data_IF_968245610692
#
_entry.id   IF_968245610692
#
_cell.length_a   1.000
_cell.length_b   1.000
_cell.length_c   1.000
_cell.angle_alpha   90.00
_cell.angle_beta   90.00
_cell.angle_gamma   90.00
#
_symmetry.space_group_name_H-M   'P 1'
#
loop_
_entity.id
_entity.type
_entity.pdbx_description
1 polymer ?
#
# COMPACT_ATOMS: atom_id res chain seq x y z
N UNK A 1 -26.65 -11.70 -27.37
CA UNK A 1 -26.45 -10.86 -25.97
C UNK A 1 -25.99 -9.82 -26.60
N UNK A 2 -25.68 -8.53 -26.05
CA UNK A 2 -25.52 -7.45 -25.68
C UNK A 2 -24.74 -7.24 -24.21
N UNK A 3 -23.53 -6.16 -23.91
CA UNK A 3 -23.05 -5.50 -22.74
C UNK A 3 -23.08 -4.22 -23.43
N UNK A 4 -23.15 -3.54 -22.05
CA UNK A 4 -23.07 -1.76 -21.80
C UNK A 4 -24.23 -1.29 -22.84
N UNK A 5 -25.28 -1.52 -22.76
CA UNK A 5 -26.33 -1.30 -22.82
C UNK A 5 -26.81 0.44 -22.56
N UNK A 6 -27.70 1.20 -23.48
CA UNK A 6 -27.66 2.50 -23.30
C UNK A 6 -28.87 2.70 -22.55
N UNK A 7 -29.65 3.45 -21.41
CA UNK A 7 -31.06 3.92 -21.07
C UNK A 7 -32.05 3.41 -22.28
N UNK A 8 -31.46 4.06 -23.20
CA UNK A 8 -32.88 4.03 -24.19
C UNK A 8 -32.89 2.46 -24.96
N UNK A 9 -31.71 1.65 -24.89
CA UNK A 9 -31.16 0.44 -25.52
C UNK A 9 -32.10 -0.47 -24.62
N UNK A 10 -31.70 -0.18 -22.89
CA UNK A 10 -32.65 -1.37 -21.69
C UNK A 10 -34.09 -0.77 -21.91
N UNK A 11 -35.03 0.51 -22.50
CA UNK A 11 -36.20 0.52 -22.30
C UNK A 11 -36.47 0.14 -23.09
N UNK A 12 -36.06 0.49 -24.98
CA UNK A 12 -36.25 -0.66 -25.95
C UNK A 12 -36.58 -2.19 -25.94
N UNK A 13 -35.52 -2.38 -25.11
CA UNK A 13 -35.55 -4.10 -24.50
C UNK A 13 -37.46 -4.28 -23.93
N UNK A 14 -37.11 -3.68 -22.81
CA UNK A 14 -38.11 -3.72 -21.87
C UNK A 14 -39.77 -3.81 -22.50
N UNK A 15 -40.03 -2.95 -23.28
CA UNK A 15 -41.33 -3.32 -23.88
C UNK A 15 -41.15 -4.23 -24.89
N UNK A 16 -40.76 -4.89 -25.52
CA UNK A 16 -40.39 -6.01 -26.46
C UNK A 16 -39.90 -6.84 -26.19
N UNK A 17 -40.17 -7.33 -24.71
CA UNK A 17 -39.00 -8.65 -23.67
C UNK A 17 -40.01 -9.83 -24.00
N UNK A 18 -41.59 -9.32 -23.90
CA UNK A 18 -42.45 -10.44 -24.12
C UNK A 18 -42.68 -11.12 -25.06
N UNK A 19 -41.61 -10.27 -26.28
CA UNK A 19 -41.31 -11.19 -28.20
C UNK A 19 -39.84 -12.51 -27.85
N UNK A 20 -39.27 -11.94 -26.31
CA UNK A 20 -38.13 -12.86 -26.05
C UNK A 20 -38.15 -13.54 -25.23
N UNK A 21 -39.05 -14.87 -24.94
CA UNK A 21 -39.16 -15.62 -23.94
C UNK A 21 -37.34 -16.40 -23.71
N UNK A 22 -36.92 -16.73 -22.43
CA UNK A 22 -35.53 -16.43 -22.31
C UNK A 22 -34.35 -15.57 -22.34
N UNK A 23 -34.90 -14.41 -23.07
CA UNK A 23 -33.71 -13.34 -22.63
C UNK A 23 -34.50 -12.69 -21.48
N UNK A 24 -33.13 -12.12 -21.20
CA UNK A 24 -32.93 -11.42 -19.44
C UNK A 24 -32.44 -10.30 -19.66
N UNK A 25 -32.74 -8.79 -19.31
CA UNK A 25 -31.85 -8.00 -18.90
C UNK A 25 -31.61 -7.92 -17.16
N UNK A 26 -30.62 -7.60 -17.35
CA UNK A 26 -29.63 -7.85 -16.16
C UNK A 26 -29.26 -6.15 -15.69
N UNK A 27 -29.32 -5.99 -14.18
CA UNK A 27 -28.09 -4.75 -14.00
C UNK A 27 -27.56 -5.27 -12.71
N UNK A 28 -26.08 -4.88 -13.34
CA UNK A 28 -24.74 -5.39 -12.37
C UNK A 28 -24.70 -3.74 -12.16
N UNK A 29 -24.23 -3.56 -10.42
CA UNK A 29 -23.63 -2.81 -9.90
C UNK A 29 -21.73 -2.93 -10.08
N UNK A 30 -21.25 -1.58 -10.59
CA UNK A 30 -19.78 -1.88 -10.62
C UNK A 30 -18.78 -0.79 -10.63
N UNK A 31 -17.71 -1.08 -9.71
CA UNK A 31 -17.30 -0.14 -9.44
C UNK A 31 -16.64 1.17 -9.90
N UNK A 32 -16.17 2.22 -9.96
CA UNK A 32 -16.32 3.38 -10.45
C UNK A 32 -14.99 4.55 -9.52
N UNK A 33 -13.74 5.01 -10.39
CA UNK A 33 -13.00 5.31 -9.49
C UNK A 33 -12.43 6.93 -10.39
N UNK A 34 -13.75 7.77 -9.96
CA UNK A 34 -13.35 9.32 -10.44
C UNK A 34 -12.48 10.02 -10.59
N UNK A 35 -11.46 9.71 -9.53
CA UNK A 35 -9.88 10.51 -9.56
C UNK A 35 -8.65 9.32 -10.24
N UNK A 36 -9.19 8.48 -11.20
CA UNK A 36 -8.07 7.65 -11.56
C UNK A 36 -6.94 6.84 -10.46
N UNK A 37 -5.99 7.76 -11.47
CA UNK A 37 -4.52 7.50 -11.31
C UNK A 37 -3.69 8.03 -10.00
N UNK A 38 -4.84 8.98 -9.30
CA UNK A 38 -4.37 9.83 -8.08
C UNK A 38 -4.01 8.73 -6.79
N UNK A 39 -5.26 7.86 -6.71
CA UNK A 39 -5.78 6.86 -5.56
C UNK A 39 -5.33 5.48 -5.84
N UNK A 40 -4.61 5.18 -6.81
CA UNK A 40 -4.24 3.82 -7.52
C UNK A 40 -3.95 3.05 -5.96
N UNK A 41 -2.83 3.39 -5.80
CA UNK A 41 -1.93 2.13 -4.79
C UNK A 41 -2.39 2.35 -3.31
N UNK A 42 -3.34 3.59 -2.97
CA UNK A 42 -3.85 3.39 -1.63
C UNK A 42 -5.27 2.73 -1.61
N UNK A 43 -6.16 3.72 -2.54
CA UNK A 43 -7.47 2.67 -2.48
C UNK A 43 -7.76 1.61 -3.26
N UNK A 44 -6.96 1.34 -4.44
CA UNK A 44 -7.09 -0.11 -4.96
C UNK A 44 -8.38 -0.30 -5.84
N UNK A 45 -8.34 -0.97 -6.55
CA UNK A 45 -9.43 -1.42 -7.18
C UNK A 45 -10.12 -2.87 -6.55
N UNK A 46 -11.61 -3.15 -6.96
CA UNK A 46 -12.22 -4.05 -7.15
C UNK A 46 -12.03 -4.28 -8.62
N UNK A 47 -12.01 -6.03 -8.92
CA UNK A 47 -11.92 -6.78 -10.14
C UNK A 47 -12.38 -8.21 -10.10
N UNK A 48 -12.58 -9.24 -10.83
CA UNK A 48 -13.42 -10.65 -11.53
C UNK A 48 -12.94 -11.54 -10.60
N UNK A 49 -13.32 -12.01 -9.45
CA UNK A 49 -12.68 -13.19 -9.01
C UNK A 49 -12.13 -14.19 -9.58
N UNK A 50 -10.72 -14.74 -9.00
CA UNK A 50 -9.90 -15.74 -9.73
C UNK A 50 -9.88 -16.64 -8.19
N UNK A 51 -9.19 -18.15 -9.09
CA UNK A 51 -9.39 -18.96 -8.60
C UNK A 51 -8.65 -19.39 -6.98
N UNK A 52 -7.82 -18.09 -7.12
CA UNK A 52 -6.80 -17.97 -5.67
C UNK A 52 -7.79 -16.81 -4.86
N UNK A 53 -8.76 -16.17 -5.12
CA UNK A 53 -9.49 -15.45 -4.29
C UNK A 53 -10.74 -16.35 -3.41
N UNK A 54 -11.08 -17.34 -4.71
CA UNK A 54 -12.09 -17.95 -4.55
C UNK A 54 -11.31 -19.39 -2.98
N UNK A 55 -10.02 -19.97 -3.30
CA UNK A 55 -9.02 -20.27 -2.25
C UNK A 55 -8.90 -19.82 -0.98
N UNK A 56 -8.65 -18.51 -1.19
CA UNK A 56 -8.83 -17.20 0.27
C UNK A 56 -10.06 -17.19 1.21
N UNK A 57 -10.82 -16.83 0.33
CA UNK A 57 -12.43 -17.11 0.46
C UNK A 57 -13.08 -18.54 1.19
N UNK A 58 -12.69 -19.41 0.90
CA UNK A 58 -13.12 -20.86 1.13
C UNK A 58 -11.66 -20.85 2.45
N UNK A 59 -11.26 -20.73 2.39
CA UNK A 59 -9.77 -20.81 3.39
C UNK A 59 -10.58 -19.49 4.79
N UNK A 60 -10.81 -18.96 4.56
CA UNK A 60 -11.18 -17.87 5.37
C UNK A 60 -12.93 -17.89 5.80
N UNK A 61 -13.55 -18.89 5.21
CA UNK A 61 -15.21 -19.81 5.52
C UNK A 61 -15.61 -18.46 5.39
N UNK A 62 -15.71 -17.30 3.96
CA UNK A 62 -16.32 -16.48 3.51
C UNK A 62 -17.00 -16.39 2.22
N UNK A 63 -16.74 -17.87 1.73
CA UNK A 63 -17.37 -18.02 -0.01
C UNK A 63 -18.92 -18.15 0.46
N UNK A 64 -19.24 -18.67 1.06
CA UNK A 64 -20.86 -18.62 1.19
C UNK A 64 -21.63 -17.31 0.85
N UNK A 65 -20.92 -16.40 1.63
CA UNK A 65 -21.15 -15.04 1.35
C UNK A 65 -21.02 -14.23 -0.26
N UNK A 66 -20.38 -15.15 -0.98
CA UNK A 66 -20.15 -14.32 -2.25
C UNK A 66 -20.58 -15.37 -3.24
N UNK A 67 -21.61 -15.87 -3.21
CA UNK A 67 -22.72 -16.39 -3.96
C UNK A 67 -23.04 -16.06 -5.13
N UNK A 68 -23.39 -14.64 -4.98
CA UNK A 68 -23.83 -13.84 -5.87
C UNK A 68 -23.27 -12.92 -6.55
N UNK A 69 -21.60 -12.64 -5.96
CA UNK A 69 -20.51 -11.97 -5.87
C UNK A 69 -19.79 -12.32 -7.03
N UNK A 70 -19.38 -11.64 -7.77
CA UNK A 70 -18.12 -11.87 -8.99
C UNK A 70 -16.64 -11.14 -8.85
N UNK A 71 -17.19 -9.92 -7.88
CA UNK A 71 -15.86 -9.08 -8.11
C UNK A 71 -15.01 -9.17 -6.66
N UNK A 72 -14.08 -8.77 -6.33
CA UNK A 72 -13.27 -8.34 -5.25
C UNK A 72 -11.88 -7.70 -4.73
N UNK A 73 -12.11 -6.59 -4.03
CA UNK A 73 -11.05 -5.96 -3.97
C UNK A 73 -9.42 -6.54 -4.20
N UNK A 74 -8.59 -5.95 -4.77
CA UNK A 74 -7.46 -6.84 -5.66
C UNK A 74 -6.34 -5.97 -4.80
N UNK A 75 -6.43 -5.16 -4.10
CA UNK A 75 -5.37 -4.31 -3.64
C UNK A 75 -5.65 -3.28 -2.43
N UNK A 76 -4.69 -2.47 -2.17
CA UNK A 76 -5.21 -0.85 -0.84
C UNK A 76 -6.68 -1.26 -0.02
N UNK A 77 -7.11 -0.19 0.02
CA UNK A 77 -8.28 -0.02 0.98
C UNK A 77 -9.25 -1.12 0.67
N UNK A 78 -9.55 -1.11 -0.79
CA UNK A 78 -10.20 -1.91 -1.92
C UNK A 78 -10.49 -3.81 -0.89
N UNK A 79 -9.22 -3.84 -1.01
CA UNK A 79 -8.78 -5.02 -0.27
C UNK A 79 -8.78 -5.48 0.82
N UNK A 80 -8.45 -4.55 2.19
CA UNK A 80 -7.90 -4.43 3.44
C UNK A 80 -9.12 -4.44 4.39
N UNK A 81 -10.21 -3.44 3.26
CA UNK A 81 -11.78 -3.64 4.49
C UNK A 81 -12.53 -4.20 3.23
N UNK A 82 -12.27 -5.43 2.71
CA UNK A 82 -12.91 -6.04 1.71
C UNK A 82 -14.35 -6.48 2.65
N UNK A 83 -14.42 -7.41 3.96
CA UNK A 83 -15.22 -7.64 4.52
C UNK A 83 -16.53 -7.11 4.82
N UNK A 84 -16.07 -5.94 5.43
CA UNK A 84 -16.78 -4.62 5.48
C UNK A 84 -17.66 -3.73 4.34
N UNK A 85 -17.03 -3.73 3.43
CA UNK A 85 -17.48 -3.47 2.22
C UNK A 85 -18.44 -4.22 1.33
N UNK A 86 -18.14 -5.31 1.69
CA UNK A 86 -18.94 -6.17 0.19
C UNK A 86 -20.39 -6.19 1.15
N UNK A 87 -20.60 -6.45 2.27
CA UNK A 87 -21.54 -6.47 3.14
C UNK A 87 -22.38 -8.12 2.82
N UNK A 88 -23.53 -8.12 3.32
CA UNK A 88 -24.44 -9.41 3.53
C UNK A 88 -25.27 -9.69 2.05
N UNK A 89 -24.80 -11.19 2.02
CA UNK A 89 -25.88 -11.73 0.31
C UNK A 89 -27.45 -11.75 0.70
N UNK A 90 -28.39 -10.96 0.29
CA UNK A 90 -29.50 -11.49 0.14
C UNK A 90 -29.74 -12.66 -0.18
N UNK A 91 -31.11 -13.46 -0.81
CA UNK A 91 -31.91 -14.32 -1.41
C UNK A 91 -33.29 -14.18 -1.66
N UNK A 92 -33.79 -14.99 -2.84
CA UNK A 92 -35.25 -14.77 -3.32
C UNK A 92 -35.69 -16.55 -3.15
N UNK A 93 -36.97 -17.09 -3.10
CA UNK A 93 -37.50 -17.98 -3.85
C UNK A 93 -38.46 -17.79 -4.38
N UNK A 94 -37.99 -18.50 -5.69
CA UNK A 94 -38.67 -18.27 -6.69
C UNK A 94 -39.33 -19.27 -7.35
N UNK A 95 -40.57 -19.31 -7.82
CA UNK A 95 -41.46 -20.80 -8.24
C UNK A 95 -40.95 -20.92 -9.65
N UNK A 96 -40.59 -21.92 -10.56
CA UNK A 96 -40.39 -22.16 -11.59
C UNK A 96 -41.62 -23.32 -11.94
N UNK A 97 -41.26 -23.17 -13.63
CA UNK A 97 -42.41 -24.03 -14.19
C UNK A 97 -41.00 -25.64 -14.55
N UNK A 98 -41.81 -26.37 -15.31
CA UNK A 98 -41.20 -27.24 -15.84
C UNK A 98 -39.71 -27.65 -17.08
N UNK A 99 -39.86 -25.90 -17.57
CA UNK A 99 -38.58 -25.84 -18.26
C UNK A 99 -37.45 -24.98 -17.90
N UNK A 100 -37.37 -24.36 -16.11
CA UNK A 100 -36.84 -23.89 -15.31
C UNK A 100 -36.90 -22.32 -15.30
N UNK A 101 -37.90 -21.57 -16.00
CA UNK A 101 -38.60 -20.61 -15.92
C UNK A 101 -38.90 -19.78 -14.70
N UNK A 102 -38.57 -18.83 -14.13
CA UNK A 102 -39.42 -18.16 -12.70
C UNK A 102 -39.94 -17.34 -13.04
N UNK A 103 -41.69 -17.81 -12.49
CA UNK A 103 -43.00 -17.36 -13.02
C UNK A 103 -43.14 -16.46 -11.99
N UNK A 104 -42.75 -16.29 -10.75
CA UNK A 104 -43.31 -15.71 -9.65
C UNK A 104 -42.86 -15.87 -8.30
N UNK A 105 -42.07 -14.65 -7.88
CA UNK A 105 -41.44 -14.40 -6.48
C UNK A 105 -42.48 -14.74 -5.36
N UNK A 106 -41.78 -15.85 -4.21
CA UNK A 106 -42.28 -15.85 -2.89
C UNK A 106 -42.41 -15.00 -2.08
N UNK A 107 -40.90 -15.49 -1.82
CA UNK A 107 -40.41 -14.51 -0.56
C UNK A 107 -38.81 -13.81 -1.12
N UNK A 108 -38.56 -12.97 -0.39
CA UNK A 108 -37.33 -12.02 -0.77
C UNK A 108 -36.77 -11.47 0.65
N UNK A 109 -35.53 -12.29 0.54
CA UNK A 109 -34.52 -11.84 1.94
C UNK A 109 -33.48 -10.48 1.40
N UNK A 110 -33.63 -9.06 1.21
CA UNK A 110 -33.04 -8.44 1.09
C UNK A 110 -31.15 -8.38 1.18
N UNK A 111 -30.18 -8.06 0.04
CA UNK A 111 -28.92 -7.76 0.82
C UNK A 111 -28.69 -6.77 1.58
N UNK A 112 -27.55 -6.75 2.66
CA UNK A 112 -27.49 -5.61 3.33
C UNK A 112 -26.47 -4.89 2.80
N UNK A 113 -26.33 -3.65 2.15
CA UNK A 113 -25.11 -3.14 1.50
C UNK A 113 -24.14 -3.05 2.73
N UNK A 114 -22.75 -3.23 1.61
CA UNK A 114 -21.47 -3.08 3.03
C UNK A 114 -21.31 -1.70 3.14
N UNK A 115 -20.67 -1.56 4.80
CA UNK A 115 -20.61 -0.04 5.46
C UNK A 115 -19.65 0.77 4.63
N UNK A 116 -20.23 2.31 4.49
CA UNK A 116 -19.07 3.35 4.17
C UNK A 116 -18.03 3.76 5.26
N UNK A 117 -16.71 3.66 4.42
CA UNK A 117 -15.80 3.99 5.15
C UNK A 117 -15.09 5.17 5.00
N UNK A 118 -15.34 6.28 6.09
CA UNK A 118 -14.56 7.60 6.04
C UNK A 118 -12.81 7.43 6.14
N UNK A 119 -12.18 7.70 4.95
CA UNK A 119 -10.43 8.25 5.01
C UNK A 119 -9.91 9.16 5.81
N UNK A 120 -8.44 9.15 6.03
CA UNK A 120 -8.12 10.28 6.13
C UNK A 120 -7.83 11.36 5.16
N UNK A 121 -7.61 10.68 4.20
CA UNK A 121 -7.18 10.87 2.70
C UNK A 121 -7.25 12.40 2.63
N UNK A 122 -6.39 13.60 2.31
CA UNK A 122 -7.29 14.63 1.90
C UNK A 122 -6.80 14.40 -0.31
N UNK A 123 -7.80 14.60 -0.74
CA UNK A 123 -8.11 14.23 -1.86
C UNK A 123 -7.54 15.08 -2.65
N UNK A 124 -7.07 16.27 -2.40
CA UNK A 124 -6.52 17.60 -3.31
C UNK A 124 -5.11 17.64 -2.86
N UNK A 125 -4.54 17.14 -1.93
CA UNK A 125 -3.27 17.20 -1.39
C UNK A 125 -3.01 16.09 -1.95
N UNK A 126 -3.19 15.15 -2.27
CA UNK A 126 -3.36 13.47 -3.08
C UNK A 126 -3.21 13.86 -4.26
N UNK A 127 -3.99 14.64 -4.99
CA UNK A 127 -3.79 14.75 -6.66
C UNK A 127 -2.59 16.35 -6.75
N UNK A 128 -2.33 16.67 -5.74
CA UNK A 128 -1.51 17.84 -6.24
C UNK A 128 0.11 17.47 -5.96
N UNK A 129 -0.04 16.32 -5.18
CA UNK A 129 0.89 15.62 -4.75
C UNK A 129 1.65 14.80 -6.09
N UNK A 130 0.49 13.95 -6.92
CA UNK A 130 0.53 13.04 -8.15
C UNK A 130 1.16 14.01 -9.27
N UNK A 131 1.14 15.21 -9.14
CA UNK A 131 1.20 16.15 -10.55
C UNK A 131 2.80 16.35 -10.44
N UNK A 132 3.00 16.89 -8.76
CA UNK A 132 4.34 17.47 -8.83
C UNK A 132 5.72 16.19 -8.92
N UNK A 133 4.92 15.00 -8.48
CA UNK A 133 5.59 13.13 -8.63
C UNK A 133 5.78 13.12 -10.45
N UNK A 134 5.07 13.76 -11.43
CA UNK A 134 4.65 13.37 -12.64
C UNK A 134 6.32 13.38 -13.56
N UNK A 135 6.39 12.10 -14.27
CA UNK A 135 7.33 11.70 -14.54
C UNK A 135 8.63 11.18 -13.90
N UNK A 136 8.19 11.22 -12.39
CA UNK A 136 9.16 10.37 -11.33
C UNK A 136 9.03 9.00 -11.22
N UNK A 137 9.71 8.35 -10.26
CA UNK A 137 9.63 6.70 -10.08
C UNK A 137 9.46 7.33 -8.32
N UNK A 138 8.90 7.82 -7.74
CA UNK A 138 8.99 8.20 -6.26
C UNK A 138 7.45 8.03 -5.45
N UNK A 139 7.77 7.93 -4.53
CA UNK A 139 6.80 8.09 -3.06
C UNK A 139 6.97 9.19 -2.33
N UNK A 140 5.95 9.27 -1.76
CA UNK A 140 5.05 10.40 -0.81
C UNK A 140 4.58 10.09 -0.03
N UNK A 141 4.23 9.81 1.76
CA UNK A 141 3.65 9.80 2.53
C UNK A 141 3.48 11.14 3.52
N UNK A 142 2.12 11.53 3.74
CA UNK A 142 1.96 12.80 4.47
C UNK A 142 0.95 12.56 6.01
N UNK A 143 1.04 12.44 6.84
CA UNK A 143 0.64 11.99 8.08
C UNK A 143 0.42 13.20 8.57
N UNK A 144 -0.66 13.09 9.71
CA UNK A 144 -0.80 14.04 10.78
C UNK A 144 0.00 13.52 11.96
N UNK A 145 0.84 13.92 12.62
CA UNK A 145 1.38 13.17 13.23
C UNK A 145 0.75 13.50 14.96
N UNK A 146 -0.38 14.49 15.06
CA UNK A 146 -1.07 14.17 16.22
C UNK A 146 -2.42 13.21 16.30
N UNK A 147 -2.35 12.30 15.32
CA UNK A 147 -3.43 11.18 14.76
C UNK A 147 -2.95 10.18 14.33
N UNK A 148 -1.82 10.35 13.68
CA UNK A 148 -1.53 9.07 12.58
C UNK A 148 -1.99 8.87 11.73
N UNK A 149 -2.93 9.75 11.54
CA UNK A 149 -4.15 9.87 10.15
C UNK A 149 -3.02 10.14 8.94
N UNK A 150 -3.36 9.27 7.75
CA UNK A 150 -2.35 9.47 6.54
C UNK A 150 -3.23 9.91 5.71
N UNK A 151 -2.84 11.87 4.90
CA UNK A 151 -3.22 12.65 4.54
C UNK A 151 -2.93 12.07 3.14
N UNK A 152 -1.85 11.92 2.84
CA UNK A 152 -1.75 11.58 1.50
C UNK A 152 -0.78 10.05 1.15
N UNK A 153 -0.92 9.78 0.58
CA UNK A 153 -0.01 8.13 -0.11
C UNK A 153 0.30 7.85 -1.06
N UNK A 154 1.16 8.63 -1.71
CA UNK A 154 1.19 8.29 -3.38
C UNK A 154 2.62 7.60 -3.97
N UNK A 155 2.46 6.61 -5.32
CA UNK A 155 3.00 6.21 -5.53
C UNK A 155 2.90 6.06 -7.09
N UNK A 156 4.80 6.61 -7.67
CA UNK A 156 4.75 7.36 -9.25
C UNK A 156 5.72 6.18 -9.36
N UNK A 157 6.05 5.90 -10.59
CA UNK A 157 4.74 6.41 -11.59
C UNK A 157 2.96 5.18 -11.25
N UNK A 158 1.88 5.87 -11.43
CA UNK A 158 0.60 5.21 -11.20
C UNK A 158 -0.13 4.84 -12.55
N UNK A 159 -1.30 4.41 -12.88
CA UNK A 159 -2.09 3.79 -13.63
C UNK A 159 -3.78 3.62 -13.26
N UNK A 160 -4.30 4.35 -14.44
CA UNK A 160 -6.39 3.84 -14.11
C UNK A 160 -6.25 2.35 -13.71
N UNK A 161 -7.18 2.90 -12.26
CA UNK A 161 -7.61 1.60 -11.53
C UNK A 161 -8.90 1.19 -12.65
N UNK A 162 -9.69 1.67 -13.46
CA UNK A 162 -11.15 1.48 -14.18
C UNK A 162 -10.25 0.52 -15.06
N UNK A 163 -9.01 0.61 -15.27
CA UNK A 163 -9.17 -0.51 -16.61
C UNK A 163 -9.42 -2.29 -15.61
N UNK A 164 -9.45 -2.17 -14.73
CA UNK A 164 -8.93 -3.47 -14.01
C UNK A 164 -11.07 -3.90 -13.93
N UNK A 165 -11.88 -3.00 -13.90
CA UNK A 165 -12.96 -2.75 -13.17
C UNK A 165 -14.06 -4.21 -13.88
N UNK A 166 -13.48 -3.69 -15.26
CA UNK A 166 -14.53 -4.80 -16.03
C UNK A 166 -14.10 -5.77 -17.05
N UNK A 167 -12.55 -6.01 -16.47
CA UNK A 167 -11.68 -6.81 -17.31
C UNK A 167 -10.56 -5.95 -18.30
N UNK A 168 -9.66 -5.97 -17.53
CA UNK A 168 -8.01 -5.47 -18.12
C UNK A 168 -7.83 -6.10 -19.45
N UNK A 169 -7.39 -5.33 -20.54
CA UNK A 169 -7.18 -6.17 -21.75
C UNK A 169 -6.12 -6.75 -21.34
N UNK A 170 -5.64 -7.44 -21.87
CA UNK A 170 -4.29 -8.37 -22.60
C UNK A 170 -2.94 -7.09 -22.70
N UNK A 171 -3.29 -6.57 -23.59
CA UNK A 171 -2.56 -5.25 -24.58
C UNK A 171 -2.13 -4.54 -22.92
N UNK A 172 -2.92 -4.09 -22.54
CA UNK A 172 -2.80 -2.79 -21.10
C UNK A 172 -2.33 -3.34 -20.32
N UNK A 173 -2.82 -4.81 -19.44
CA UNK A 173 -1.59 -5.42 -18.50
C UNK A 173 -0.91 -5.74 -18.90
N UNK A 174 -0.08 -5.98 -19.71
CA UNK A 174 0.90 -6.21 -20.45
C UNK A 174 2.13 -5.32 -20.68
N UNK A 175 1.70 -4.03 -20.44
CA UNK A 175 2.12 -2.69 -21.08
C UNK A 175 2.37 -2.38 -19.27
N UNK A 176 1.48 -2.89 -18.51
CA UNK A 176 1.87 -2.36 -16.73
C UNK A 176 3.00 -3.33 -16.40
N UNK A 177 2.69 -4.34 -16.48
CA UNK A 177 3.48 -5.47 -16.58
C UNK A 177 5.09 -5.15 -16.69
N UNK A 178 5.14 -5.06 -18.03
CA UNK A 178 6.73 -4.28 -18.53
C UNK A 178 7.23 -3.24 -18.93
N UNK A 179 6.86 -2.13 -18.13
CA UNK A 179 6.83 -1.20 -17.86
C UNK A 179 8.14 -0.90 -16.77
N UNK A 180 9.49 -1.01 -16.96
CA UNK A 180 10.69 -0.46 -16.26
C UNK A 180 10.67 0.25 -15.14
N UNK A 181 9.89 1.52 -15.20
CA UNK A 181 9.33 2.03 -13.80
C UNK A 181 8.09 1.08 -13.07
N UNK A 182 7.78 0.25 -13.51
CA UNK A 182 7.48 -0.88 -12.29
C UNK A 182 5.78 0.28 -11.89
N UNK A 183 5.12 0.25 -12.87
CA UNK A 183 3.76 1.51 -11.79
C UNK A 183 3.14 0.33 -11.04
N UNK A 184 2.72 -0.69 -10.99
CA UNK A 184 2.06 -2.14 -10.18
C UNK A 184 2.90 -1.92 -8.67
N UNK A 185 4.20 -1.39 -8.33
CA UNK A 185 4.56 -1.41 -7.48
C UNK A 185 4.20 -0.49 -6.42
N UNK A 186 3.43 -0.37 -5.25
CA UNK A 186 3.26 0.68 -4.07
C UNK A 186 4.65 1.17 -3.11
N UNK A 187 5.48 1.87 -3.95
CA UNK A 187 6.37 2.84 -3.57
C UNK A 187 6.34 2.68 -1.88
N UNK A 188 5.39 3.16 -1.59
CA UNK A 188 5.16 4.28 -0.05
C UNK A 188 5.30 2.77 0.88
N UNK A 189 4.63 1.41 0.90
CA UNK A 189 4.72 0.53 1.58
C UNK A 189 5.27 -0.55 0.87
N UNK A 190 5.67 -0.69 -0.53
CA UNK A 190 6.33 -2.00 -0.64
C UNK A 190 8.04 -1.43 -1.68
N UNK A 191 8.28 -0.21 -1.04
CA UNK A 191 9.52 0.34 -1.33
C UNK A 191 10.60 0.47 -0.33
N UNK A 192 11.66 -0.56 -0.77
CA UNK A 192 12.42 -1.18 0.32
C UNK A 192 14.24 -0.29 -0.30
N UNK A 193 14.37 0.49 0.13
CA UNK A 193 15.33 1.53 0.39
C UNK A 193 16.44 1.48 1.31
N UNK A 194 17.41 1.78 1.29
CA UNK A 194 18.45 2.37 2.42
C UNK A 194 18.26 3.73 3.09
N UNK A 195 17.15 3.66 4.04
CA UNK A 195 16.92 4.94 4.38
C UNK A 195 18.08 6.40 4.46
N UNK A 196 19.45 5.65 4.74
CA UNK A 196 20.68 6.35 4.73
C UNK A 196 20.76 7.50 6.02
N UNK A 197 21.07 8.67 5.85
CA UNK A 197 20.84 9.77 6.59
C UNK A 197 19.92 10.34 7.31
N UNK A 198 18.67 9.93 7.03
CA UNK A 198 17.05 10.18 7.26
C UNK A 198 17.41 9.55 8.56
N UNK A 199 18.11 8.31 8.69
CA UNK A 199 18.02 7.72 9.95
C UNK A 199 18.79 8.80 11.41
N UNK A 200 19.79 9.61 10.98
CA UNK A 200 20.49 9.84 11.74
C UNK A 200 19.84 10.64 13.12
N UNK A 201 18.48 11.60 13.40
CA UNK A 201 17.95 11.95 14.49
C UNK A 201 17.25 10.84 15.06
N UNK A 202 16.99 9.90 15.29
CA UNK A 202 16.72 8.67 16.17
C UNK A 202 17.72 8.21 16.10
N UNK A 203 19.08 7.74 15.39
CA UNK A 203 20.40 7.09 15.82
C UNK A 203 20.70 8.38 16.86
N UNK A 204 20.35 9.75 16.95
CA UNK A 204 20.93 10.21 17.86
C UNK A 204 20.31 10.54 19.43
N UNK A 205 19.01 10.19 19.41
CA UNK A 205 18.29 9.69 20.26
C UNK A 205 18.18 8.90 20.69
N UNK A 206 18.87 7.98 20.20
CA UNK A 206 18.81 6.56 20.92
C UNK A 206 20.25 6.62 21.28
N UNK A 207 21.59 6.94 21.22
CA UNK A 207 22.59 6.97 21.45
C UNK A 207 22.49 8.29 22.83
N UNK A 208 21.86 9.03 22.92
CA UNK A 208 22.16 10.08 24.03
C UNK A 208 21.45 9.28 24.84
N UNK A 209 19.93 8.61 24.58
CA UNK A 209 19.33 7.93 25.91
C UNK A 209 20.24 6.31 25.84
N UNK A 210 20.92 5.86 25.17
CA UNK A 210 21.78 5.16 25.96
C UNK A 210 22.97 5.18 26.72
N UNK A 211 22.99 6.84 26.50
CA UNK A 211 24.42 7.15 27.30
C UNK A 211 25.56 7.41 26.65
N UNK A 212 25.66 6.73 25.51
CA UNK A 212 26.59 6.55 24.76
C UNK A 212 27.42 7.92 24.29
N UNK A 213 26.66 9.09 24.02
CA UNK A 213 26.97 9.83 24.01
C UNK A 213 25.89 11.09 24.98
N UNK A 214 26.69 12.31 24.72
CA UNK A 214 26.09 13.46 25.86
C UNK A 214 26.02 14.66 24.86
N UNK A 215 24.78 15.82 25.04
CA UNK A 215 25.05 16.76 24.28
C UNK A 215 26.01 17.70 24.05
N UNK A 216 27.25 18.09 24.90
CA UNK A 216 28.63 17.84 24.93
C UNK A 216 30.15 17.37 24.24
N UNK A 217 29.58 15.86 24.11
CA UNK A 217 30.48 15.03 23.37
C UNK A 217 30.87 15.42 22.07
N UNK A 218 32.13 15.69 21.79
CA UNK A 218 32.56 16.04 20.39
C UNK A 218 33.69 15.46 20.27
N UNK A 219 33.63 15.19 18.54
CA UNK A 219 35.14 14.56 18.53
C UNK A 219 35.42 15.63 16.67
N UNK A 220 36.65 15.72 16.31
CA UNK A 220 37.73 16.24 15.36
C UNK A 220 37.46 15.49 13.72
N UNK A 221 36.39 15.35 12.63
CA UNK A 221 36.23 15.20 12.08
C UNK A 221 37.33 15.59 10.53
N UNK A 222 38.43 14.80 9.82
CA UNK A 222 39.07 15.01 9.09
C UNK A 222 38.51 14.45 7.87
N UNK A 223 37.05 13.78 7.61
CA UNK A 223 36.26 13.93 6.87
C UNK A 223 36.47 12.34 6.31
N UNK A 224 36.76 11.97 7.36
CA UNK A 224 36.84 10.03 7.27
C UNK A 224 37.09 9.60 9.19
N UNK A 225 36.74 8.24 8.92
CA UNK A 225 36.41 7.49 10.33
C UNK A 225 37.27 6.40 10.26
N UNK A 226 38.04 5.96 11.24
CA UNK A 226 38.78 4.38 10.93
C UNK A 226 38.51 3.93 12.46
N UNK A 227 38.24 2.20 11.61
CA UNK A 227 38.04 1.53 12.61
C UNK A 227 39.00 1.26 13.61
N UNK A 228 38.47 1.06 15.26
CA UNK A 228 39.89 1.13 15.81
C UNK A 228 40.19 -0.83 15.60
N UNK A 229 42.01 -1.04 15.90
CA UNK A 229 42.19 -1.96 15.32
C UNK A 229 41.99 -2.34 13.87
N UNK A 230 42.01 -1.19 12.96
CA UNK A 230 41.52 -1.75 11.52
C UNK A 230 42.18 -0.79 10.96
N UNK A 231 42.60 -0.88 9.28
CA UNK A 231 43.34 0.00 8.61
C UNK A 231 42.15 0.31 7.78
N UNK A 232 40.53 0.00 7.58
CA UNK A 232 39.50 -0.07 6.93
C UNK A 232 38.97 1.82 7.36
N UNK A 233 38.48 2.52 7.00
CA UNK A 233 38.43 3.79 6.79
C UNK A 233 36.92 3.87 5.78
N UNK A 234 35.99 4.59 6.94
CA UNK A 234 35.06 4.94 6.51
C UNK A 234 34.71 6.60 6.30
N UNK A 235 34.10 7.19 5.13
CA UNK A 235 34.35 8.48 4.44
C UNK A 235 33.43 8.98 5.11
N UNK A 236 33.03 10.18 4.68
CA UNK A 236 32.49 11.88 5.19
C UNK A 236 31.91 11.79 3.67
N UNK A 237 30.88 12.50 3.66
CA UNK A 237 30.43 12.87 2.54
C UNK A 237 31.29 14.39 1.94
N UNK A 238 31.94 14.75 3.07
CA UNK A 238 32.85 16.37 3.24
C UNK A 238 33.88 15.80 3.07
N UNK A 239 34.84 16.32 1.95
CA UNK A 239 35.97 15.56 1.88
C UNK A 239 36.88 16.09 2.94
N UNK A 240 37.00 17.17 3.65
CA UNK A 240 37.97 17.90 4.44
C UNK A 240 37.61 17.92 5.74
N UNK A 241 36.44 16.96 5.62
CA UNK A 241 35.55 16.86 7.02
C UNK A 241 34.53 18.11 7.55
N UNK A 242 34.07 18.42 9.02
CA UNK A 242 33.14 19.15 9.43
C UNK A 242 34.20 19.80 10.38
N UNK A 243 35.17 19.37 10.59
CA UNK A 243 35.79 19.98 11.46
C UNK A 243 35.35 20.16 13.02
N UNK A 244 35.63 20.45 14.43
CA UNK A 244 34.86 19.90 15.50
C UNK A 244 33.41 19.58 15.33
N UNK A 245 32.65 18.69 15.58
CA UNK A 245 31.32 18.29 15.53
C UNK A 245 31.04 17.91 17.00
N UNK A 246 29.73 18.18 17.46
CA UNK A 246 28.77 17.67 18.46
C UNK A 246 27.47 17.09 18.07
N UNK A 247 26.51 16.32 18.36
CA UNK A 247 25.47 15.72 18.13
C UNK A 247 24.64 17.07 17.11
N UNK A 248 24.34 18.33 17.72
CA UNK A 248 23.97 19.29 16.87
C UNK A 248 24.31 19.53 15.62
N UNK A 249 25.46 19.87 15.45
CA UNK A 249 25.97 20.35 14.26
C UNK A 249 26.00 18.85 13.65
N UNK A 250 26.19 17.64 13.54
CA UNK A 250 26.39 16.67 13.12
C UNK A 250 25.13 16.52 12.58
N UNK A 251 24.03 16.51 13.14
CA UNK A 251 22.23 16.57 12.49
C UNK A 251 22.34 17.70 11.45
N UNK A 252 22.70 19.10 11.64
CA UNK A 252 22.24 19.81 10.95
C UNK A 252 23.17 19.51 9.36
N UNK A 253 24.86 19.33 9.53
CA UNK A 253 25.58 19.12 7.99
C UNK A 253 25.07 17.78 7.95
N UNK A 254 24.48 16.97 8.49
CA UNK A 254 24.58 15.90 8.26
C UNK A 254 25.87 14.59 8.18
N UNK A 255 26.61 15.45 9.17
CA UNK A 255 28.12 14.90 8.87
C UNK A 255 27.45 13.02 9.20
N UNK A 256 29.03 12.32 8.40
CA UNK A 256 29.02 10.99 8.57
C UNK A 256 29.89 10.46 9.88
N UNK A 257 31.11 10.90 10.18
CA UNK A 257 31.85 10.56 10.96
C UNK A 257 31.45 10.82 12.20
N UNK A 258 30.68 11.37 12.37
CA UNK A 258 30.36 11.36 13.81
C UNK A 258 29.10 9.56 14.06
N UNK A 259 28.84 9.52 13.19
CA UNK A 259 27.36 8.66 13.53
C UNK A 259 28.11 7.40 13.10
N UNK A 260 29.33 7.27 12.64
CA UNK A 260 30.12 5.61 12.49
C UNK A 260 30.80 6.18 13.87
N UNK A 261 31.33 6.94 14.47
CA UNK A 261 31.92 6.85 15.84
C UNK A 261 30.65 5.82 16.42
N UNK A 262 29.15 6.89 16.89
CA UNK A 262 28.32 6.53 17.82
C UNK A 262 27.61 5.10 17.72
N UNK A 263 28.08 4.63 16.02
CA UNK A 263 28.00 3.38 15.47
C UNK A 263 28.85 2.49 16.23
N UNK A 264 29.60 2.81 15.94
CA UNK A 264 30.96 2.05 16.83
C UNK A 264 30.62 1.76 18.63
N UNK A 265 30.39 2.63 19.19
CA UNK A 265 30.28 2.53 19.97
C UNK A 265 28.79 2.28 21.16
N UNK A 266 28.37 2.53 20.14
CA UNK A 266 26.61 1.78 21.01
C UNK A 266 26.49 0.45 20.54
N UNK A 267 27.35 -0.24 19.33
CA UNK A 267 27.27 -1.56 18.96
C UNK A 267 26.03 -2.12 18.29
N UNK A 268 25.90 -3.21 17.40
CA UNK A 268 24.93 -3.55 16.45
C UNK A 268 23.60 -4.07 17.63
N UNK A 269 23.91 -4.37 18.57
CA UNK A 269 22.96 -5.10 19.48
C UNK A 269 22.15 -4.05 19.94
N UNK A 270 22.04 -2.98 20.20
CA UNK A 270 21.75 -1.62 21.13
C UNK A 270 21.59 -1.14 19.89
N UNK A 271 21.73 -0.41 18.66
CA UNK A 271 21.61 0.22 17.88
C UNK A 271 20.14 -0.83 16.92
N UNK A 272 20.02 -1.73 16.79
CA UNK A 272 19.40 -2.33 15.89
C UNK A 272 18.27 -2.70 17.22
N UNK A 273 18.07 -2.87 18.27
CA UNK A 273 17.05 -2.89 19.56
C UNK A 273 16.40 -1.32 19.75
N UNK A 274 17.08 -0.54 19.25
CA UNK A 274 16.62 1.25 19.25
C UNK A 274 16.16 1.51 17.93
N UNK A 275 16.37 0.95 17.12
CA UNK A 275 16.35 1.24 15.61
C UNK A 275 14.92 0.30 15.70
N UNK A 276 14.59 -0.60 16.14
CA UNK A 276 13.22 -1.90 16.46
C UNK A 276 12.40 -1.02 16.49
N UNK A 277 12.61 -0.30 18.08
CA UNK A 277 11.43 0.68 18.99
C UNK A 277 11.17 1.80 18.01
N UNK A 278 11.56 2.21 16.84
CA UNK A 278 11.21 3.30 16.36
C UNK A 278 10.70 2.59 14.85
N UNK A 279 10.28 1.28 14.75
CA UNK A 279 9.41 0.59 13.67
C UNK A 279 10.00 -0.20 12.64
N UNK A 280 11.67 0.50 12.87
CA UNK A 280 12.23 -0.20 11.26
C UNK A 280 12.64 -1.34 11.73
N UNK A 281 12.22 -2.33 10.57
CA UNK A 281 12.23 -3.72 10.52
C UNK A 281 10.99 -4.35 10.70
N UNK A 282 9.94 -3.61 11.13
CA UNK A 282 8.50 -3.91 11.53
C UNK A 282 7.57 -3.87 10.59
N UNK A 283 6.54 -4.52 10.49
CA UNK A 283 5.12 -3.59 9.60
C UNK A 283 4.87 -2.52 10.30
N UNK A 284 4.58 -1.40 9.66
CA UNK A 284 4.12 -0.25 10.25
C UNK A 284 2.62 -0.12 10.90
N UNK A 285 1.81 -1.74 10.94
CA UNK A 285 1.06 -1.41 10.96
C UNK A 285 -0.45 -0.28 10.28
N UNK A 286 0.16 -0.10 9.37
CA UNK A 286 -1.05 0.50 7.98
C UNK A 286 -1.86 -0.04 7.48
N UNK A 287 -3.49 -0.17 7.92
CA UNK A 287 -4.52 -0.63 6.61
C UNK A 287 -4.45 -0.76 5.60
N UNK A 288 -3.44 -1.85 4.78
CA UNK A 288 -2.64 -1.86 3.61
C UNK A 288 -2.21 -3.23 3.45
N UNK A 289 -2.82 -4.25 2.91
CA UNK A 289 -2.08 -5.41 3.22
C UNK A 289 -0.92 -5.69 1.89
N UNK A 290 -0.50 -4.39 0.83
CA UNK A 290 0.58 -4.59 0.17
C UNK A 290 1.91 -3.63 1.20
N UNK A 291 2.53 -4.46 2.11
CA UNK A 291 3.66 -4.20 2.77
C UNK A 291 4.85 -5.24 2.74
N UNK A 292 6.16 -4.16 2.81
CA UNK A 292 7.54 -4.82 2.94
C UNK A 292 7.95 -4.28 4.19
N UNK A 293 8.56 -4.95 5.20
CA UNK A 293 9.30 -4.38 6.50
C UNK A 293 11.06 -4.61 5.44
N UNK A 294 11.73 -3.95 5.92
CA UNK A 294 13.37 -3.52 5.50
C UNK A 294 13.85 -4.70 6.65
N UNK A 295 14.50 -5.73 6.06
CA UNK A 295 15.53 -6.72 6.81
C UNK A 295 16.96 -6.11 6.74
N UNK A 296 17.41 -5.61 8.25
CA UNK A 296 18.80 -5.24 8.76
C UNK A 296 19.25 -6.52 9.28
N UNK A 297 20.81 -6.16 8.67
CA UNK A 297 21.52 -7.28 9.85
C UNK A 297 21.54 -7.09 11.60
N UNK A 298 21.01 -8.49 11.72
CA UNK A 298 20.33 -8.36 13.33
C UNK A 298 21.01 -9.53 13.20
N UNK A 299 22.33 -10.04 14.43
CA UNK A 299 22.98 -10.95 14.46
C UNK A 299 22.68 -12.30 14.82
N UNK A 300 21.24 -11.93 15.46
CA UNK A 300 20.35 -13.03 15.46
C UNK A 300 19.79 -14.19 14.13
N UNK A 301 19.00 -13.40 13.26
CA UNK A 301 18.99 -13.30 11.99
C UNK A 301 20.32 -14.10 11.47
N UNK A 302 21.26 -13.51 11.22
CA UNK A 302 22.17 -14.13 10.88
C UNK A 302 22.91 -15.32 11.11
N UNK A 303 22.65 -16.21 12.26
CA UNK A 303 23.11 -17.24 12.94
C UNK A 303 22.08 -17.86 12.46
N UNK A 304 21.26 -18.12 11.79
CA UNK A 304 19.27 -18.82 11.10
C UNK A 304 19.90 -19.20 9.41
N UNK A 305 20.87 -18.74 9.11
CA UNK A 305 21.20 -18.90 7.92
C UNK A 305 22.72 -19.29 7.17
N UNK A 306 23.65 -19.77 8.10
CA UNK A 306 24.50 -20.94 7.45
C UNK A 306 24.34 -22.33 8.33
#
# INVERSE_FOLDING_TARGET
MKTNLTEVQVARFAVNQYRFPGVEVKGYKRRYYPYGSALTHVIGYVSKINDKDVERLDRENKLANYAATHDIGKLGIERYYEDILHGQTGYEEVEVNNRGRVIRQLKEVPPQAGHDIYLTLDLKLQQYIETLLAGSRAAVIVTDPRTGGVLSLVSMPSYDPNLFVDGISSKDYSGLLNDPNTPLVNRATQGVYPPASTVKPYVAVSALSAGVITRSTSLFDPGWWQLPGSEKRYRDWKKWGHGHLNVTKSLEESADTFFYQVAYDMGIDRLSEWMGKFGFGHYTGIDLAEERFWQYANPRVETKTL
#
